data_IF_648927706949
#
_entry.id   IF_648927706949
#
_cell.length_a   1.000
_cell.length_b   1.000
_cell.length_c   1.000
_cell.angle_alpha   90.00
_cell.angle_beta   90.00
_cell.angle_gamma   90.00
#
_symmetry.space_group_name_H-M   'P 1'
#
loop_
_entity.id
_entity.type
_entity.pdbx_description
1 polymer ?
#
# COMPACT_ATOMS: atom_id res chain seq x y z
N UNK A 1 13.91 5.47 16.97
CA UNK A 1 12.71 5.13 15.88
C UNK A 1 11.65 4.96 16.34
N UNK A 2 11.05 3.98 17.55
CA UNK A 2 9.89 3.68 17.60
C UNK A 2 8.94 4.72 17.68
N UNK A 3 9.04 6.22 18.27
CA UNK A 3 8.23 7.22 18.18
C UNK A 3 7.72 7.74 16.91
N UNK A 4 9.00 7.75 15.90
CA UNK A 4 8.66 8.15 14.80
C UNK A 4 8.15 7.44 14.02
N UNK A 5 7.91 5.85 14.59
CA UNK A 5 6.89 4.75 13.68
C UNK A 5 5.22 5.34 14.21
N UNK A 6 5.19 5.55 15.70
CA UNK A 6 4.37 5.79 16.30
C UNK A 6 3.77 7.58 15.75
N UNK A 7 4.23 8.00 14.89
CA UNK A 7 3.49 9.30 14.34
C UNK A 7 3.01 8.96 13.24
N UNK A 8 3.62 8.40 12.26
CA UNK A 8 3.18 7.28 11.13
C UNK A 8 1.99 6.61 11.71
N UNK A 9 1.87 6.30 12.52
CA UNK A 9 0.71 5.04 13.31
C UNK A 9 -0.58 6.07 13.46
N UNK A 10 -0.45 7.29 13.87
CA UNK A 10 -1.70 8.06 14.55
C UNK A 10 -1.97 8.36 13.32
N UNK A 11 -1.34 8.80 12.34
CA UNK A 11 -1.33 9.39 11.11
C UNK A 11 -2.80 8.41 9.93
N UNK A 12 -2.30 7.28 10.12
CA UNK A 12 -2.79 5.82 9.43
C UNK A 12 -4.64 6.15 9.46
N UNK A 13 -5.26 6.13 8.86
CA UNK A 13 -6.62 6.77 8.73
C UNK A 13 -7.65 7.87 7.87
N UNK A 14 -6.76 8.40 7.68
CA UNK A 14 -7.23 9.87 7.17
C UNK A 14 -6.24 10.46 5.93
N UNK A 15 -7.10 10.56 5.23
CA UNK A 15 -5.81 11.01 3.93
C UNK A 15 -5.03 12.19 4.09
N UNK A 16 -5.69 12.97 4.96
CA UNK A 16 -5.26 14.84 4.92
C UNK A 16 -4.07 14.50 6.46
N UNK A 17 -4.42 13.22 7.03
CA UNK A 17 -3.27 13.36 8.30
C UNK A 17 -2.22 12.59 7.61
N UNK A 18 -2.48 11.85 6.50
CA UNK A 18 -1.19 11.17 6.01
C UNK A 18 -0.51 11.54 5.01
N UNK A 19 -0.88 12.93 4.50
CA UNK A 19 -0.44 13.86 3.27
C UNK A 19 0.38 15.15 4.30
N UNK A 20 -0.40 14.97 5.61
CA UNK A 20 0.51 16.43 6.97
C UNK A 20 1.82 15.25 7.49
N UNK A 21 1.40 13.78 7.55
CA UNK A 21 2.58 13.28 8.06
C UNK A 21 4.27 12.85 7.43
N UNK A 22 3.28 12.68 6.21
CA UNK A 22 5.14 13.02 4.97
C UNK A 22 5.73 14.00 4.55
N UNK A 23 4.96 15.21 5.26
CA UNK A 23 5.60 16.17 5.36
C UNK A 23 6.37 17.10 6.37
N UNK A 24 5.66 16.68 7.26
CA UNK A 24 6.29 16.81 8.91
C UNK A 24 7.57 16.56 8.86
N UNK A 25 7.55 14.55 8.86
CA UNK A 25 8.40 13.54 8.60
C UNK A 25 9.96 14.29 8.01
N UNK A 26 9.85 15.16 6.99
CA UNK A 26 10.89 15.66 5.92
C UNK A 26 11.42 16.82 7.19
N UNK A 27 11.17 17.29 8.49
CA UNK A 27 11.77 18.13 9.48
C UNK A 27 12.28 17.17 10.22
N UNK A 28 12.03 15.89 10.64
CA UNK A 28 12.47 15.06 11.32
C UNK A 28 13.79 15.22 10.97
N UNK A 29 14.13 14.28 9.63
CA UNK A 29 15.29 14.35 8.75
C UNK A 29 16.60 15.59 8.85
N UNK A 30 15.74 17.16 8.81
CA UNK A 30 16.45 18.22 9.02
C UNK A 30 16.89 18.01 10.38
N UNK A 31 16.16 17.63 11.77
CA UNK A 31 16.13 18.03 12.88
C UNK A 31 17.87 16.83 13.43
N UNK A 32 17.53 15.80 13.02
CA UNK A 32 18.61 14.82 12.84
C UNK A 32 20.11 15.12 12.50
N UNK A 33 19.89 16.08 11.81
CA UNK A 33 21.19 16.42 11.01
C UNK A 33 21.83 17.54 12.41
N UNK A 34 21.10 18.32 13.10
CA UNK A 34 21.56 19.48 14.10
C UNK A 34 21.93 18.50 15.37
N UNK A 35 21.37 17.26 15.54
CA UNK A 35 21.98 16.48 17.15
C UNK A 35 22.67 15.47 16.27
N UNK A 36 24.13 16.03 15.97
CA UNK A 36 25.30 15.04 15.28
C UNK A 36 25.66 13.97 16.34
N UNK A 37 25.07 13.97 17.49
CA UNK A 37 25.60 12.56 18.95
C UNK A 37 25.28 11.31 17.61
N UNK A 38 26.59 10.69 18.07
CA UNK A 38 27.05 9.79 17.35
C UNK A 38 26.33 8.42 17.80
N UNK A 39 25.05 8.12 17.65
CA UNK A 39 23.87 7.20 18.58
C UNK A 39 23.60 6.46 16.94
N UNK A 40 24.03 5.05 17.48
CA UNK A 40 23.56 3.95 16.74
C UNK A 40 22.14 3.59 16.28
N UNK A 41 21.31 4.88 16.35
CA UNK A 41 19.44 4.57 16.41
C UNK A 41 18.90 5.61 15.85
N UNK A 42 19.87 6.21 14.70
CA UNK A 42 19.17 7.59 14.24
C UNK A 42 17.72 7.54 13.61
N UNK A 43 16.59 8.46 13.84
CA UNK A 43 15.47 8.93 13.93
C UNK A 43 15.70 8.79 11.79
N UNK A 44 16.57 9.26 11.43
CA UNK A 44 16.88 8.88 9.82
C UNK A 44 16.50 7.47 9.23
N UNK A 45 17.11 6.75 10.01
CA UNK A 45 16.92 5.22 9.77
C UNK A 45 15.39 4.61 9.63
N UNK A 46 14.58 5.46 10.08
CA UNK A 46 12.79 4.80 10.78
C UNK A 46 12.15 6.09 9.50
N UNK A 47 12.99 6.77 9.00
CA UNK A 47 12.23 7.59 8.22
C UNK A 47 11.44 7.24 6.77
N UNK A 48 12.44 5.98 6.19
CA UNK A 48 11.92 5.87 5.29
C UNK A 48 10.42 4.44 5.18
N UNK A 49 11.13 3.88 6.27
CA UNK A 49 9.73 2.93 6.77
C UNK A 49 8.57 3.15 7.01
N UNK A 50 8.41 5.05 7.42
CA UNK A 50 7.24 5.53 7.74
C UNK A 50 6.69 6.24 6.52
N UNK A 51 7.28 6.43 5.62
CA UNK A 51 7.20 6.44 4.01
C UNK A 51 6.01 5.43 3.14
N UNK A 52 6.85 3.83 4.14
CA UNK A 52 6.09 2.74 3.84
C UNK A 52 4.67 2.47 4.23
N UNK A 53 4.18 2.74 5.82
CA UNK A 53 3.69 2.80 6.58
C UNK A 53 2.39 3.74 6.05
N UNK A 54 2.47 4.98 5.53
CA UNK A 54 2.19 5.85 4.80
C UNK A 54 1.37 5.64 3.44
N UNK A 55 1.78 4.76 2.72
CA UNK A 55 1.91 5.11 1.73
C UNK A 55 1.92 3.27 1.17
N UNK A 56 1.46 2.62 1.77
CA UNK A 56 1.42 1.03 1.28
C UNK A 56 0.56 0.59 0.48
N UNK A 57 0.87 0.08 -0.54
CA UNK A 57 0.35 -0.51 -1.77
C UNK A 57 -0.56 0.86 -2.72
N UNK A 58 -0.05 2.10 -2.42
CA UNK A 58 -0.40 2.94 -3.11
C UNK A 58 0.77 4.28 -3.56
N UNK A 59 1.35 3.74 -5.31
CA UNK A 59 2.61 4.10 -5.80
C UNK A 59 2.41 5.92 -5.88
N UNK A 60 2.54 6.50 -5.63
CA UNK A 60 2.42 8.08 -4.83
C UNK A 60 3.80 8.26 -5.34
N UNK A 61 4.03 9.05 -6.98
CA UNK A 61 5.76 9.27 -7.63
C UNK A 61 6.36 10.19 -6.59
N UNK A 62 5.86 11.29 -6.09
CA UNK A 62 6.67 12.01 -5.23
C UNK A 62 7.23 11.44 -4.13
N UNK A 63 6.80 10.41 -3.37
CA UNK A 63 6.74 9.46 -2.17
C UNK A 63 7.68 8.66 -2.84
N UNK A 64 7.93 8.02 -4.28
CA UNK A 64 8.69 7.24 -4.60
C UNK A 64 9.94 7.86 -5.10
N UNK A 65 9.96 9.33 -5.27
CA UNK A 65 11.28 10.37 -6.12
C UNK A 65 12.17 10.25 -4.57
N UNK A 66 11.27 10.74 -3.50
CA UNK A 66 12.52 10.79 -1.99
C UNK A 66 12.89 9.86 -1.50
N UNK A 67 11.82 8.91 -1.40
CA UNK A 67 12.64 7.33 -1.66
C UNK A 67 14.28 6.92 -1.88
N UNK A 68 13.94 7.10 -3.59
CA UNK A 68 15.10 7.14 -3.97
C UNK A 68 16.14 7.80 -3.96
N UNK A 69 15.90 8.93 -3.30
CA UNK A 69 17.38 9.97 -3.26
C UNK A 69 17.40 9.58 -1.84
N UNK A 70 16.74 8.92 -1.08
CA UNK A 70 17.21 8.15 -0.10
C UNK A 70 17.77 6.65 0.05
N UNK A 71 17.64 6.28 -0.88
CA UNK A 71 18.41 5.24 -1.14
C UNK A 71 19.64 5.26 -1.77
N UNK A 72 20.22 6.01 -2.20
CA UNK A 72 21.89 6.29 -2.25
C UNK A 72 22.34 7.27 -1.47
N UNK A 73 21.92 7.00 0.04
CA UNK A 73 22.37 7.65 0.95
C UNK A 73 23.86 7.06 1.34
N UNK A 74 24.57 7.73 1.92
CA UNK A 74 26.04 6.97 2.66
C UNK A 74 25.45 5.95 3.96
N UNK A 75 24.77 6.41 4.62
CA UNK A 75 24.39 5.55 5.81
C UNK A 75 23.60 3.82 4.71
N UNK A 76 24.21 3.34 5.15
CA UNK A 76 23.97 1.42 4.96
C UNK A 76 22.62 1.26 5.36
N UNK A 77 22.01 1.63 6.67
CA UNK A 77 21.12 1.24 7.35
C UNK A 77 20.08 2.17 6.65
N UNK A 78 19.81 3.25 6.30
CA UNK A 78 18.63 4.15 6.30
C UNK A 78 18.71 3.99 4.58
N UNK A 79 19.76 3.71 3.64
CA UNK A 79 20.02 3.23 1.95
C UNK A 79 18.92 1.65 1.99
N UNK A 80 19.33 0.98 2.99
CA UNK A 80 18.32 -0.59 2.82
C UNK A 80 16.79 -0.36 3.23
N UNK A 81 16.33 0.38 4.04
CA UNK A 81 15.47 0.30 4.96
C UNK A 81 14.69 1.37 3.62
N UNK A 82 15.08 1.84 2.73
CA UNK A 82 14.56 2.99 1.73
C UNK A 82 14.03 2.07 0.37
N UNK A 83 14.98 1.08 0.17
CA UNK A 83 15.10 0.52 -0.43
C UNK A 83 13.62 -0.82 -0.66
N UNK A 84 13.44 -1.19 0.65
CA UNK A 84 12.41 -2.11 1.58
C UNK A 84 11.30 -0.97 0.68
N UNK A 85 11.12 0.08 1.94
CA UNK A 85 10.19 1.08 1.69
C UNK A 85 10.08 1.36 0.35
N UNK A 86 10.97 1.49 -0.48
CA UNK A 86 10.05 1.85 -2.15
C UNK A 86 9.31 0.48 -2.45
N UNK A 87 10.25 -0.58 -1.99
CA UNK A 87 9.05 -1.94 -2.75
C UNK A 87 7.66 -2.31 -2.36
N UNK A 88 7.69 -1.80 -0.87
CA UNK A 88 6.19 -1.74 0.16
C UNK A 88 5.15 -0.75 -0.74
N UNK A 89 5.82 0.47 -1.29
CA UNK A 89 4.94 1.74 -1.12
C UNK A 89 4.33 1.28 -2.51
N UNK A 90 4.89 0.14 -3.57
CA UNK A 90 4.78 -0.21 -5.04
C UNK A 90 4.20 -1.65 -4.63
N UNK A 91 3.87 -2.29 -3.67
CA UNK A 91 3.25 -3.68 -3.59
C UNK A 91 1.98 -3.74 -4.06
N UNK A 92 2.04 -4.95 -5.20
CA UNK A 92 0.89 -5.04 -6.15
C UNK A 92 0.70 -4.14 -6.97
N UNK A 93 1.01 -3.06 -6.91
CA UNK A 93 0.55 -2.31 -8.15
C UNK A 93 1.46 -2.30 -9.62
N UNK A 94 2.24 -3.15 -9.64
CA UNK A 94 3.17 -3.59 -10.62
C UNK A 94 3.82 -2.18 -11.66
N UNK A 95 4.19 -1.50 -11.36
CA UNK A 95 4.45 0.00 -11.62
C UNK A 95 5.36 -0.22 -12.19
N UNK A 96 5.96 -0.31 -13.27
CA UNK A 96 6.74 0.05 -14.49
C UNK A 96 8.28 0.82 -13.94
N UNK A 97 7.59 2.20 -13.72
CA UNK A 97 8.82 3.18 -13.28
C UNK A 97 9.45 3.06 -11.86
N UNK A 98 8.66 2.32 -10.91
CA UNK A 98 9.29 2.07 -9.75
C UNK A 98 10.37 0.76 -10.13
N UNK A 99 9.82 -0.17 -10.99
CA UNK A 99 10.33 -1.37 -10.86
C UNK A 99 11.75 -1.31 -11.88
N UNK A 100 12.05 0.00 -13.22
CA UNK A 100 13.15 0.22 -13.31
C UNK A 100 14.10 0.73 -12.43
N UNK A 101 13.69 1.87 -11.19
CA UNK A 101 14.38 2.38 -10.29
C UNK A 101 15.03 1.20 -9.43
N UNK A 102 14.35 0.22 -9.46
CA UNK A 102 14.53 -0.82 -8.42
C UNK A 102 15.54 -1.55 -9.34
N UNK A 103 15.78 -1.82 -10.20
CA UNK A 103 16.75 -2.72 -11.26
C UNK A 103 17.92 -1.76 -11.55
N UNK A 104 17.59 -0.26 -11.24
CA UNK A 104 18.82 0.67 -11.28
C UNK A 104 20.17 0.38 -10.25
N UNK A 105 19.05 0.39 -9.29
CA UNK A 105 19.58 -0.15 -7.23
C UNK A 105 20.25 -1.36 -7.95
N UNK A 106 19.36 -2.56 -8.32
CA UNK A 106 19.94 -3.73 -8.15
C UNK A 106 21.59 -3.89 -8.94
N UNK A 107 21.99 -3.46 -10.09
CA UNK A 107 23.50 -3.29 -10.84
C UNK A 107 23.77 -2.39 -9.81
N UNK A 108 23.58 -1.11 -9.41
CA UNK A 108 24.26 -0.55 -7.91
C UNK A 108 24.92 -1.02 -7.13
N UNK A 109 24.12 -1.63 -6.59
CA UNK A 109 24.24 -2.70 -5.05
C UNK A 109 24.75 -4.49 -5.09
N UNK A 110 25.53 -4.73 -6.63
CA UNK A 110 25.68 -5.82 -7.09
C UNK A 110 27.09 -6.22 -5.95
N UNK A 111 28.08 -5.51 -5.55
CA UNK A 111 28.96 -5.56 -5.22
C UNK A 111 28.76 -6.61 -3.36
N UNK A 112 27.46 -6.07 -2.85
CA UNK A 112 27.08 -6.49 -1.39
C UNK A 112 26.13 -7.22 -1.54
N UNK A 113 26.13 -8.34 -1.35
CA UNK A 113 25.41 -9.28 -0.96
C UNK A 113 23.68 -9.38 -0.37
N UNK A 114 24.12 -8.24 0.71
CA UNK A 114 22.90 -8.41 1.08
C UNK A 114 21.76 -7.37 0.86
N UNK A 115 22.58 -5.73 0.33
CA UNK A 115 22.01 -5.16 -0.15
C UNK A 115 21.43 -5.50 -1.43
N UNK A 116 21.71 -6.32 -2.18
CA UNK A 116 21.38 -7.03 -3.34
C UNK A 116 19.90 -7.86 -3.16
N UNK A 117 20.31 -8.61 -2.32
CA UNK A 117 19.11 -9.67 -1.25
C UNK A 117 17.57 -8.55 -1.17
N UNK A 118 18.49 -7.62 -0.71
CA UNK A 118 17.07 -6.62 0.19
C UNK A 118 16.57 -6.05 -1.51
N UNK A 119 17.47 -5.53 -2.52
CA UNK A 119 16.40 -5.63 -3.85
C UNK A 119 15.53 -6.27 -4.74
N UNK A 120 16.34 -7.49 -4.29
CA UNK A 120 15.28 -8.49 -4.92
C UNK A 120 14.40 -8.66 -4.00
N UNK A 121 13.74 -8.71 -2.44
CA UNK A 121 12.82 -8.51 -1.98
C UNK A 121 12.11 -7.52 -2.59
N UNK A 122 12.30 -6.61 -2.29
CA UNK A 122 11.02 -5.20 -2.68
C UNK A 122 10.75 -5.52 -4.34
N UNK A 123 11.64 -5.99 -5.42
CA UNK A 123 11.20 -6.23 -6.81
C UNK A 123 10.17 -7.23 -6.78
N UNK A 124 9.91 -8.14 -5.59
CA UNK A 124 9.14 -9.32 -5.26
C UNK A 124 8.12 -8.96 -4.89
N UNK A 125 7.86 -7.70 -3.57
CA UNK A 125 6.98 -7.10 -3.19
C UNK A 125 6.13 -6.03 -4.26
N UNK A 126 6.76 -5.52 -5.17
CA UNK A 126 6.28 -4.87 -6.20
C UNK A 126 5.34 -5.55 -7.47
N UNK A 127 5.76 -6.45 -7.36
CA UNK A 127 5.39 -8.19 -8.35
C UNK A 127 4.36 -9.14 -8.13
N UNK A 128 4.06 -8.65 -6.46
CA UNK A 128 3.09 -9.78 -5.60
C UNK A 128 2.00 -10.32 -6.51
N UNK A 129 1.73 -11.51 -7.04
CA UNK A 129 0.51 -12.08 -7.66
C UNK A 129 0.33 -11.27 -8.88
N UNK A 130 1.57 -10.88 -9.31
CA UNK A 130 1.43 -10.79 -10.51
C UNK A 130 0.54 -8.93 -11.03
N UNK A 131 0.60 -8.27 -9.49
CA UNK A 131 -0.38 -7.08 -9.42
C UNK A 131 -1.82 -7.17 -9.31
N UNK A 132 -1.78 -8.40 -8.56
CA UNK A 132 -3.49 -8.88 -7.94
C UNK A 132 -3.61 -8.88 -6.69
N UNK A 133 -2.47 -8.65 -5.76
CA UNK A 133 -2.34 -8.98 -4.40
C UNK A 133 -1.83 -6.98 -4.14
N UNK A 134 -2.24 -7.14 -3.10
CA UNK A 134 -1.45 -5.55 -1.85
C UNK A 134 -1.43 -5.91 -0.67
N UNK A 135 -1.12 -4.82 -0.25
CA UNK A 135 -0.87 -4.81 1.49
C UNK A 135 -1.34 -3.39 2.18
N UNK A 136 -2.59 -2.79 1.56
CA UNK A 136 -3.07 -1.81 1.97
C UNK A 136 -3.57 -1.87 3.13
N UNK A 137 -3.70 -1.11 4.88
CA UNK A 137 -4.13 -1.69 6.18
C UNK A 137 -5.52 -0.93 5.48
N UNK A 138 -5.86 0.01 4.22
CA UNK A 138 -7.05 0.52 4.26
C UNK A 138 -7.90 -0.23 3.92
N UNK A 139 -9.17 -0.56 4.00
CA UNK A 139 -10.70 -1.12 3.55
C UNK A 139 -11.39 -0.24 4.03
N UNK A 140 -12.31 -1.24 2.67
CA UNK A 140 -13.82 0.16 2.01
C UNK A 140 -13.71 1.30 1.74
N UNK A 141 -13.15 1.85 0.93
CA UNK A 141 -12.74 3.15 -0.09
C UNK A 141 -12.17 3.85 1.04
N UNK A 142 -10.93 3.89 1.75
CA UNK A 142 -9.92 3.76 2.72
C UNK A 142 -10.36 5.21 3.65
N UNK A 143 -11.92 4.51 4.03
CA UNK A 143 -12.53 4.62 5.21
C UNK A 143 -12.21 4.12 6.47
N UNK A 144 -11.85 2.94 6.29
CA UNK A 144 -12.00 1.87 7.98
C UNK A 144 -10.18 1.32 7.53
N UNK A 145 -9.38 1.23 8.79
CA UNK A 145 -8.05 0.73 9.13
C UNK A 145 -8.65 -0.91 9.75
N UNK A 146 -7.94 -2.07 9.12
CA UNK A 146 -8.27 -3.10 10.09
C UNK A 146 -6.88 -3.28 10.35
N UNK A 147 -7.47 -3.74 12.09
CA UNK A 147 -6.61 -3.47 13.00
C UNK A 147 -5.78 -4.90 12.37
N UNK A 148 -6.20 -6.12 12.11
CA UNK A 148 -4.96 -7.17 11.70
C UNK A 148 -3.80 -7.19 10.78
N UNK A 149 -4.31 -6.35 9.38
CA UNK A 149 -3.09 -6.03 8.62
C UNK A 149 -2.56 -5.10 9.04
N UNK A 150 -2.96 -4.08 9.67
CA UNK A 150 -2.11 -2.68 10.17
C UNK A 150 -1.34 -3.61 11.07
N UNK A 151 -1.43 -4.58 12.47
CA UNK A 151 -0.59 -5.14 12.99
C UNK A 151 0.66 -5.92 12.13
N UNK A 152 0.08 -6.88 11.10
CA UNK A 152 0.86 -7.65 10.47
C UNK A 152 2.15 -6.73 9.59
N UNK A 153 1.93 -5.54 9.13
CA UNK A 153 2.61 -4.98 8.60
C UNK A 153 3.68 -4.12 9.40
N UNK A 154 2.83 -3.12 10.83
CA UNK A 154 3.95 -2.77 12.11
C UNK A 154 5.12 -4.41 12.47
N UNK A 155 4.33 -5.06 12.75
CA UNK A 155 5.81 -6.50 12.88
C UNK A 155 6.49 -6.80 11.85
N UNK A 156 5.84 -6.51 10.89
CA UNK A 156 6.86 -6.39 9.38
C UNK A 156 7.72 -5.50 9.60
N UNK A 157 7.55 -4.03 9.59
CA UNK A 157 8.24 -3.07 9.99
C UNK A 157 9.20 -2.86 10.73
N UNK A 158 9.39 -3.66 12.11
CA UNK A 158 9.83 -3.29 13.29
C UNK A 158 10.55 -4.38 13.42
N UNK A 159 10.60 -5.85 12.36
CA UNK A 159 11.40 -6.46 11.95
C UNK A 159 12.83 -6.28 11.27
N UNK A 160 12.26 -5.24 10.62
CA UNK A 160 13.57 -4.37 9.30
C UNK A 160 14.60 -3.40 10.14
N UNK A 161 13.98 -2.59 11.09
CA UNK A 161 14.86 -1.91 12.29
C UNK A 161 16.20 -2.75 12.59
N UNK A 162 16.43 -4.18 12.52
CA UNK A 162 17.42 -4.84 13.19
C UNK A 162 17.58 -6.24 11.70
N UNK A 163 17.45 -5.76 10.52
CA UNK A 163 17.68 -6.57 9.83
C UNK A 163 18.51 -7.76 9.14
N UNK A 164 19.70 -7.46 9.64
CA UNK A 164 20.77 -8.14 9.94
C UNK A 164 20.77 -9.34 11.36
N UNK A 165 19.69 -9.05 12.26
CA UNK A 165 20.19 -10.11 13.16
C UNK A 165 18.70 -10.45 13.51
N UNK A 166 17.76 -10.12 12.80
CA UNK A 166 16.19 -10.75 12.88
C UNK A 166 16.30 -11.46 11.78
N UNK A 167 16.25 -10.91 10.53
CA UNK A 167 15.79 -11.43 8.92
C UNK A 167 16.99 -12.47 8.78
N UNK A 168 18.10 -12.49 8.53
CA UNK A 168 19.30 -12.99 8.38
C UNK A 168 20.02 -13.74 9.16
N UNK A 169 19.69 -14.00 10.23
CA UNK A 169 20.61 -14.77 10.87
C UNK A 169 19.64 -15.72 11.62
N UNK A 170 18.34 -15.56 12.61
CA UNK A 170 17.81 -17.01 13.55
C UNK A 170 15.99 -16.46 13.17
N UNK A 171 15.91 -15.53 12.48
CA UNK A 171 13.67 -15.47 12.35
C UNK A 171 13.87 -15.55 11.11
N UNK A 172 13.87 -15.94 10.68
CA UNK A 172 13.62 -15.54 9.02
C UNK A 172 12.05 -15.38 8.50
N UNK A 173 11.08 -16.59 9.99
CA UNK A 173 9.64 -16.72 9.62
C UNK A 173 8.76 -14.95 10.19
N UNK A 174 10.17 -14.26 10.79
CA UNK A 174 9.72 -12.92 10.87
C UNK A 174 8.62 -12.47 9.87
N UNK A 175 9.85 -12.47 8.56
CA UNK A 175 9.32 -12.20 7.49
C UNK A 175 7.47 -12.34 7.25
N UNK A 176 7.06 -13.57 6.80
CA UNK A 176 5.73 -13.61 7.09
C UNK A 176 4.53 -13.22 7.85
N UNK A 177 5.10 -12.25 8.53
CA UNK A 177 4.25 -11.28 9.62
C UNK A 177 3.50 -10.60 8.50
N UNK A 178 4.00 -10.45 7.31
CA UNK A 178 3.27 -9.44 5.87
C UNK A 178 1.96 -10.46 5.75
N UNK A 179 1.55 -11.52 5.92
CA UNK A 179 0.37 -12.36 5.43
C UNK A 179 -0.54 -11.81 5.35
N UNK A 180 -1.17 -11.26 6.98
CA UNK A 180 -2.42 -10.64 7.44
C UNK A 180 -2.70 -9.74 6.74
N UNK A 181 -1.46 -8.97 6.11
CA UNK A 181 -1.83 -7.68 4.93
C UNK A 181 -2.05 -7.50 3.82
N UNK A 182 -1.84 -9.33 3.14
CA UNK A 182 -2.16 -9.62 2.03
C UNK A 182 -3.82 -10.03 1.40
N UNK A 183 -3.71 -8.70 0.83
CA UNK A 183 -5.37 -8.65 -0.33
C UNK A 183 -5.48 -8.96 -1.48
N UNK A 184 -6.28 -9.28 -2.30
CA UNK A 184 -6.72 -9.44 -2.84
C UNK A 184 -6.96 -8.18 -3.79
N UNK A 185 -6.75 -7.21 -5.07
CA UNK A 185 -7.44 -6.19 -5.53
C UNK A 185 -8.35 -7.07 -6.80
N UNK A 186 -8.72 -8.21 -6.75
CA UNK A 186 -10.12 -8.48 -7.71
C UNK A 186 -11.22 -8.26 -7.77
N UNK A 187 -12.13 -7.28 -7.71
CA UNK A 187 -13.89 -7.28 -7.87
C UNK A 187 -14.40 -8.50 -8.53
N UNK A 188 -15.22 -9.41 -7.81
CA UNK A 188 -15.70 -10.59 -8.25
C UNK A 188 -17.42 -10.29 -7.90
N UNK A 189 -17.86 -10.68 -8.57
CA UNK A 189 -19.21 -10.57 -8.24
C UNK A 189 -20.11 -12.22 -7.69
N UNK A 190 -20.57 -12.11 -6.57
CA UNK A 190 -21.24 -13.88 -6.21
C UNK A 190 -22.43 -13.72 -5.56
N UNK A 191 -23.30 -14.67 -6.09
CA UNK A 191 -24.70 -14.89 -6.16
C UNK A 191 -24.93 -15.42 -4.73
N UNK A 192 -26.34 -15.46 -3.97
CA UNK A 192 -26.49 -15.48 -2.90
C UNK A 192 -25.96 -17.16 -2.34
N UNK A 193 -26.34 -17.80 -3.35
CA UNK A 193 -25.93 -19.47 -3.17
C UNK A 193 -24.31 -19.64 -3.32
N UNK A 194 -23.48 -18.78 -3.40
CA UNK A 194 -22.30 -18.61 -3.27
C UNK A 194 -21.42 -19.32 -4.53
N UNK A 195 -22.21 -19.08 -5.68
CA UNK A 195 -21.54 -19.07 -7.19
C UNK A 195 -21.55 -17.77 -7.45
N UNK A 196 -20.10 -18.09 -8.45
CA UNK A 196 -19.52 -16.89 -9.14
C UNK A 196 -20.71 -16.78 -10.34
N UNK A 197 -21.06 -15.25 -10.40
CA UNK A 197 -22.08 -14.86 -11.38
C UNK A 197 -21.09 -14.22 -12.33
N UNK A 198 -20.83 -14.81 -13.85
CA UNK A 198 -20.35 -14.18 -14.94
C UNK A 198 -20.78 -12.96 -15.55
N UNK A 199 -20.22 -11.77 -15.65
CA UNK A 199 -20.13 -10.66 -16.20
C UNK A 199 -21.38 -10.08 -16.07
N UNK A 200 -21.39 -9.30 -14.67
CA UNK A 200 -22.03 -8.14 -14.07
C UNK A 200 -21.33 -6.96 -14.60
N UNK A 201 -22.00 -6.22 -15.25
CA UNK A 201 -21.50 -4.62 -15.40
C UNK A 201 -21.49 -4.09 -14.02
N UNK A 202 -19.84 -3.43 -14.35
CA UNK A 202 -19.41 -2.60 -13.21
C UNK A 202 -18.84 -1.23 -13.93
N UNK A 203 -19.31 -0.12 -12.76
CA UNK A 203 -18.43 1.47 -13.04
C UNK A 203 -16.98 1.38 -12.66
N UNK A 204 -16.08 1.79 -13.11
CA UNK A 204 -14.61 1.80 -12.37
C UNK A 204 -14.70 3.14 -12.93
N UNK A 205 -13.86 3.92 -11.51
CA UNK A 205 -13.93 5.61 -11.82
C UNK A 205 -13.19 5.77 -10.58
N UNK A 206 -12.60 7.32 -10.63
CA UNK A 206 -12.33 7.79 -9.59
C UNK A 206 -13.10 8.47 -8.56
N UNK A 207 -13.02 8.00 -7.24
CA UNK A 207 -14.35 9.08 -6.29
C UNK A 207 -14.01 10.25 -6.19
N UNK A 208 -15.19 10.93 -5.60
CA UNK A 208 -14.93 12.08 -5.54
C UNK A 208 -16.26 12.65 -4.44
N UNK A 209 -15.82 13.47 -3.12
CA UNK A 209 -16.11 14.01 -2.44
C UNK A 209 -17.62 14.52 -2.47
N UNK A 210 -18.42 14.07 -2.17
CA UNK A 210 -20.52 14.17 -2.51
C UNK A 210 -20.69 15.15 -1.58
N UNK A 211 -20.32 15.53 -0.55
CA UNK A 211 -20.73 16.23 0.34
C UNK A 211 -21.05 18.14 0.26
N UNK A 212 -20.55 18.54 -0.93
CA UNK A 212 -20.96 19.83 -1.60
C UNK A 212 -21.07 20.21 -2.51
N UNK A 213 -21.94 19.29 -3.01
CA UNK A 213 -22.51 19.25 -4.34
C UNK A 213 -23.95 18.87 -4.39
N UNK A 214 -24.76 19.75 -4.71
CA UNK A 214 -26.42 19.78 -4.86
C UNK A 214 -27.44 19.12 -5.48
N UNK A 215 -28.21 17.99 -5.12
CA UNK A 215 -28.77 17.13 -5.60
C UNK A 215 -28.51 15.75 -5.69
N UNK A 216 -28.70 14.89 -6.70
CA UNK A 216 -27.88 13.37 -6.46
C UNK A 216 -26.42 13.29 -7.07
N UNK A 217 -25.62 13.57 -6.12
CA UNK A 217 -24.20 13.90 -6.68
C UNK A 217 -23.69 12.14 -7.00
N UNK A 218 -23.14 12.06 -7.88
CA UNK A 218 -22.31 11.27 -7.81
C UNK A 218 -21.21 10.92 -7.49
N UNK A 219 -21.33 9.50 -6.91
CA UNK A 219 -19.95 9.35 -6.17
C UNK A 219 -18.57 9.45 -6.82
N UNK A 220 -18.85 9.33 -8.64
CA UNK A 220 -17.66 8.89 -9.16
C UNK A 220 -17.30 9.53 -9.98
N UNK A 221 -16.22 9.64 -10.60
CA UNK A 221 -16.10 10.61 -11.90
C UNK A 221 -15.07 9.53 -12.95
N UNK A 222 -15.51 10.22 -14.19
CA UNK A 222 -13.99 9.39 -15.61
C UNK A 222 -14.47 7.93 -15.21
N UNK A 223 -15.98 7.23 -14.95
CA UNK A 223 -15.83 6.29 -14.93
C UNK A 223 -15.56 5.35 -16.50
N UNK A 224 -15.31 4.04 -16.46
CA UNK A 224 -15.71 3.02 -17.53
C UNK A 224 -16.46 2.14 -17.03
N UNK A 225 -17.37 1.54 -18.20
CA UNK A 225 -18.08 0.27 -17.40
C UNK A 225 -17.04 -1.09 -18.37
N UNK A 226 -16.68 -1.41 -16.83
CA UNK A 226 -16.23 -3.12 -17.05
C UNK A 226 -17.57 -4.63 -17.15
N UNK A 227 -16.79 -5.53 -17.39
CA UNK A 227 -17.38 -6.61 -16.97
C UNK A 227 -16.80 -7.58 -16.01
N UNK A 228 -17.05 -7.66 -14.67
CA UNK A 228 -16.77 -8.63 -13.53
C UNK A 228 -16.11 -10.11 -14.58
N UNK A 229 -14.64 -10.55 -14.09
CA UNK A 229 -13.62 -9.79 -12.93
C UNK A 229 -12.71 -8.93 -13.32
N UNK A 230 -13.08 -7.69 -12.87
CA UNK A 230 -11.89 -6.45 -12.72
C UNK A 230 -11.08 -6.30 -11.88
N UNK A 231 -9.60 -6.25 -12.26
CA UNK A 231 -8.84 -5.59 -11.37
C UNK A 231 -8.78 -4.28 -10.90
N UNK A 232 -8.56 -3.74 -10.04
CA UNK A 232 -8.87 -2.38 -9.37
C UNK A 232 -7.52 -1.80 -9.38
N UNK A 233 -7.15 -0.51 -9.56
CA UNK A 233 -5.78 0.55 -9.43
C UNK A 233 -6.35 0.90 -7.59
N UNK A 234 -5.63 1.71 -7.27
CA UNK A 234 -5.02 2.05 -5.95
C UNK A 234 -6.72 2.83 -5.33
N UNK A 235 -6.72 3.60 -6.59
CA UNK A 235 -7.27 4.84 -6.42
C UNK A 235 -8.98 4.71 -7.06
N UNK A 236 -9.14 3.39 -7.66
CA UNK A 236 -10.49 3.21 -8.12
C UNK A 236 -11.21 2.83 -7.17
N UNK A 237 -12.05 3.50 -7.51
CA UNK A 237 -13.45 3.47 -6.86
C UNK A 237 -14.67 2.42 -7.73
N UNK A 238 -15.19 1.82 -6.58
CA UNK A 238 -16.64 0.54 -8.02
C UNK A 238 -17.99 1.02 -7.88
N UNK A 239 -18.42 0.98 -8.75
CA UNK A 239 -19.96 1.13 -8.87
C UNK A 239 -20.67 0.14 -9.30
N UNK A 240 -21.94 -0.45 -8.80
CA UNK A 240 -22.73 -1.43 -9.93
C UNK A 240 -23.42 -0.53 -11.03
N UNK A 241 -23.48 -1.23 -12.35
CA UNK A 241 -23.92 -0.57 -13.40
C UNK A 241 -25.29 -1.26 -13.50
N UNK A 242 -25.38 -2.50 -13.44
CA UNK A 242 -26.41 -3.28 -13.74
C UNK A 242 -27.96 -3.11 -13.14
N UNK A 243 -29.07 -3.33 -13.87
CA UNK A 243 -30.26 -2.39 -13.23
C UNK A 243 -31.48 -3.62 -12.52
N UNK A 244 -30.83 -4.86 -12.56
CA UNK A 244 -31.25 -6.44 -13.00
C UNK A 244 -30.69 -6.58 -11.22
N UNK A 245 -29.46 -6.32 -10.54
CA UNK A 245 -28.50 -6.87 -9.90
C UNK A 245 -29.16 -5.22 -8.79
N UNK A 246 -28.64 -5.81 -7.47
CA UNK A 246 -28.31 -4.81 -6.30
C UNK A 246 -27.33 -5.48 -5.66
N UNK A 247 -26.46 -4.73 -5.04
CA UNK A 247 -25.64 -4.89 -4.23
C UNK A 247 -25.91 -5.21 -2.89
N UNK A 248 -25.60 -6.18 -1.67
CA UNK A 248 -25.65 -6.06 -0.32
C UNK A 248 -24.90 -5.05 0.19
N UNK A 249 -23.77 -4.86 0.35
CA UNK A 249 -22.88 -3.76 0.60
C UNK A 249 -22.99 -2.47 -0.36
N UNK A 250 -22.87 -1.31 -0.16
CA UNK A 250 -22.56 0.08 -0.29
C UNK A 250 -21.40 0.34 -0.99
N UNK A 251 -20.02 -0.90 -0.44
CA UNK A 251 -18.80 -1.09 -0.88
C UNK A 251 -18.88 -1.72 -2.05
N UNK A 252 -17.71 -1.99 -2.86
CA UNK A 252 -17.64 -2.87 -3.67
C UNK A 252 -16.29 -3.32 -3.83
N UNK A 253 -15.44 -4.01 -2.74
CA UNK A 253 -14.21 -4.43 -2.57
C UNK A 253 -13.68 -6.20 -2.60
N UNK A 254 -13.15 -6.25 -3.51
CA UNK A 254 -13.13 -8.30 -3.31
C UNK A 254 -13.78 -9.25 -4.04
N UNK A 255 -14.53 -9.69 -3.05
CA UNK A 255 -15.57 -10.68 -3.49
C UNK A 255 -16.85 -9.54 -3.00
N UNK A 256 -18.04 -9.17 -3.76
CA UNK A 256 -19.26 -8.62 -2.93
C UNK A 256 -20.31 -9.85 -3.82
N UNK A 257 -21.34 -9.52 -2.74
CA UNK A 257 -22.51 -10.18 -3.20
C UNK A 257 -23.88 -9.89 -4.17
N UNK A 258 -24.56 -10.33 -5.03
CA UNK A 258 -24.50 -9.89 -5.65
C UNK A 258 -26.29 -10.35 -5.75
N UNK A 259 -27.87 -10.01 -4.91
CA UNK A 259 -28.67 -9.92 -5.01
C UNK A 259 -29.74 -9.74 -6.31
N UNK A 260 -30.24 -10.85 -7.01
CA UNK A 260 -31.33 -9.98 -8.28
C UNK A 260 -32.63 -9.60 -7.49
N UNK A 261 -32.61 -8.86 -7.85
CA UNK A 261 -33.81 -7.92 -7.67
C UNK A 261 -35.28 -8.62 -8.21
N UNK A 262 -36.00 -9.25 -7.42
CA UNK A 262 -36.98 -9.29 -7.38
C UNK A 262 -38.27 -8.56 -8.15
N UNK A 263 -38.35 -8.48 -9.28
CA UNK A 263 -39.56 -7.27 -9.68
C UNK A 263 -40.20 -7.79 -9.42
N UNK A 264 -41.29 -7.02 -8.45
CA UNK A 264 -42.78 -7.01 -7.82
C UNK A 264 -43.35 -6.68 -8.56
N UNK A 265 -43.89 -7.12 -9.76
CA UNK A 265 -44.92 -7.00 -10.81
C UNK A 265 -46.23 -6.28 -10.64
#
# INVERSE_FOLDING_TARGET
>A
MAAVLGIGLVAVGEPLGMEMAKRSIIHVLLADTVSKSKDSMSGRSAVPLVYALLSAGDPNMPVVETLNRLAHDSDELTARNSILALGLVSAGSNNARVMTKLRNLASYYHKNKINAFIVHLAMGLCSMGKGHLTVSPLLHDNTTVSPTSLVGLLGFLHSFFDFTKTILDKYHYMFFSITPSIAPRLVLSVNESMEPVPSIQVRVGLPVDTVAVPGKPKSMTGFQTHATPVLLSSTDRVELADTQCRAVSPYIEGIFVVEKKITEA
#
